data_IF_826499453594
#
_entry.id   IF_826499453594
#
_cell.length_a   1.000
_cell.length_b   1.000
_cell.length_c   1.000
_cell.angle_alpha   90.00
_cell.angle_beta   90.00
_cell.angle_gamma   90.00
#
_symmetry.space_group_name_H-M   'P 1'
#
loop_
_entity.id
_entity.type
_entity.pdbx_description
1 polymer ?
#
# COMPACT_ATOMS: atom_id res chain seq x y z
N UNK A 1 -12.25 -5.71 -3.18
CA UNK A 1 -13.34 -4.80 -2.01
C UNK A 1 -13.17 -3.18 -1.77
N UNK A 2 -13.96 -2.81 -2.07
CA UNK A 2 -14.10 -1.08 -2.56
C UNK A 2 -13.73 -0.47 -1.16
N UNK A 3 -12.57 0.18 -0.66
CA UNK A 3 -12.08 1.17 0.29
C UNK A 3 -12.70 2.22 -0.07
N UNK A 4 -13.05 2.86 1.18
CA UNK A 4 -13.59 4.23 1.09
C UNK A 4 -11.89 5.19 0.04
N UNK A 5 -12.04 6.56 -0.44
CA UNK A 5 -10.90 7.47 0.03
C UNK A 5 -9.79 7.54 0.61
N UNK A 6 -10.30 7.38 1.79
CA UNK A 6 -9.71 7.91 3.16
C UNK A 6 -8.49 6.51 3.45
N UNK A 7 -9.28 5.38 3.33
CA UNK A 7 -8.75 4.09 3.64
C UNK A 7 -7.54 3.38 2.55
N UNK A 8 -7.99 3.68 1.59
CA UNK A 8 -7.19 4.16 0.12
C UNK A 8 -5.58 4.80 0.34
N UNK A 9 -6.18 5.93 0.49
CA UNK A 9 -4.98 6.71 1.18
C UNK A 9 -4.25 6.43 2.27
N UNK A 10 -5.16 5.67 3.55
CA UNK A 10 -3.86 5.29 4.55
C UNK A 10 -3.06 3.96 3.91
N UNK A 11 -3.77 2.78 3.33
CA UNK A 11 -2.97 1.63 3.11
C UNK A 11 -1.79 2.05 1.82
N UNK A 12 -1.90 3.22 1.24
CA UNK A 12 -1.04 3.53 -0.17
C UNK A 12 0.34 3.73 1.12
N UNK A 13 0.18 4.97 2.07
CA UNK A 13 0.64 5.49 2.73
C UNK A 13 1.45 4.76 3.73
N UNK A 14 1.50 3.86 4.44
CA UNK A 14 1.41 3.12 5.25
C UNK A 14 2.36 2.33 4.22
N UNK A 15 1.95 1.77 3.30
CA UNK A 15 2.97 0.39 2.65
C UNK A 15 4.25 1.71 2.11
N UNK A 16 3.67 2.57 1.73
CA UNK A 16 5.14 3.38 1.22
C UNK A 16 5.98 3.86 2.10
N UNK A 17 5.52 3.90 3.49
CA UNK A 17 6.42 3.89 5.13
C UNK A 17 7.06 2.90 4.83
N UNK A 18 6.70 1.40 4.92
CA UNK A 18 7.48 0.40 4.81
C UNK A 18 8.44 0.40 3.70
N UNK A 19 8.53 0.41 2.44
CA UNK A 19 9.35 0.37 1.66
C UNK A 19 10.41 1.46 1.89
N UNK A 20 9.98 2.68 2.22
CA UNK A 20 10.95 3.86 2.77
C UNK A 20 12.13 3.23 3.87
N UNK A 21 11.85 2.40 4.72
CA UNK A 21 12.38 1.70 5.59
C UNK A 21 13.42 -0.03 5.09
N UNK A 22 12.90 0.38 4.04
CA UNK A 22 13.79 -1.05 3.42
C UNK A 22 13.25 -2.48 3.60
N UNK A 23 12.11 -2.49 3.50
CA UNK A 23 10.96 -4.01 3.59
C UNK A 23 10.97 -4.35 1.79
N UNK A 24 11.08 -5.25 1.43
CA UNK A 24 10.81 -5.62 0.34
C UNK A 24 9.49 -5.60 -0.23
N UNK A 25 9.73 -5.56 -1.52
CA UNK A 25 8.64 -5.15 -2.45
C UNK A 25 8.02 -6.68 -2.70
N UNK A 26 6.63 -6.78 -2.62
CA UNK A 26 6.47 -7.63 -3.51
C UNK A 26 6.37 -8.22 -5.09
N UNK A 27 6.27 -7.02 -5.83
CA UNK A 27 6.27 -7.52 -7.28
C UNK A 27 7.95 -7.78 -7.84
N UNK A 28 7.92 -8.74 -8.70
CA UNK A 28 9.28 -9.80 -9.40
C UNK A 28 9.55 -8.56 -9.87
N UNK A 29 9.07 -7.45 -10.67
CA UNK A 29 9.68 -6.66 -11.41
C UNK A 29 9.57 -5.18 -11.22
N UNK A 30 10.48 -4.64 -10.23
CA UNK A 30 10.03 -3.31 -9.93
C UNK A 30 10.91 -2.47 -11.17
N UNK A 31 10.76 -1.45 -12.45
CA UNK A 31 11.47 -0.56 -13.04
C UNK A 31 12.10 -0.27 -12.13
N UNK A 32 13.52 -0.45 -12.07
CA UNK A 32 15.06 0.02 -11.50
C UNK A 32 15.16 1.66 -11.54
N UNK A 33 14.51 1.84 -12.40
CA UNK A 33 14.23 3.70 -12.05
C UNK A 33 13.17 4.22 -11.18
N UNK A 34 12.45 3.44 -10.83
CA UNK A 34 11.71 3.73 -9.26
C UNK A 34 12.34 3.71 -8.24
N UNK A 35 12.32 5.14 -7.80
CA UNK A 35 13.45 5.23 -6.32
C UNK A 35 12.40 5.77 -5.35
N UNK A 36 10.69 6.36 -5.58
CA UNK A 36 9.68 6.91 -4.36
C UNK A 36 8.54 5.82 -4.54
N UNK A 37 9.14 5.65 -2.79
CA UNK A 37 8.47 4.76 -2.26
C UNK A 37 6.63 4.62 -2.11
N UNK A 38 5.85 5.80 -2.54
CA UNK A 38 5.05 6.08 -2.60
C UNK A 38 4.57 5.86 -4.36
N UNK A 39 5.27 5.71 -5.18
CA UNK A 39 4.85 5.44 -6.69
C UNK A 39 4.88 3.60 -6.70
N UNK A 40 5.54 2.75 -5.76
CA UNK A 40 6.07 1.58 -5.58
C UNK A 40 4.35 1.34 -4.80
N UNK A 41 4.42 1.66 -3.99
CA UNK A 41 3.28 1.19 -2.79
C UNK A 41 1.79 1.85 -3.84
N UNK A 42 1.78 2.43 -4.84
CA UNK A 42 0.74 2.51 -5.83
C UNK A 42 0.66 1.41 -7.10
N UNK A 43 1.85 0.97 -7.51
CA UNK A 43 1.63 0.15 -8.20
C UNK A 43 1.32 -1.61 -7.43
N UNK A 44 1.69 -1.61 -6.06
CA UNK A 44 1.34 -2.65 -5.66
C UNK A 44 -0.27 -2.85 -5.21
N UNK A 45 -0.52 -1.41 -5.08
CA UNK A 45 -2.09 -1.42 -4.50
C UNK A 45 -2.93 -1.95 -6.10
N UNK A 46 -2.22 -1.67 -6.90
CA UNK A 46 -3.32 -1.50 -8.49
C UNK A 46 -2.81 -3.28 -9.03
N UNK A 47 -1.91 -3.99 -8.30
CA UNK A 47 -1.90 -5.12 -8.75
C UNK A 47 -2.12 -5.68 -7.40
N UNK A 48 -2.92 -5.35 -5.89
CA UNK A 48 -4.04 -6.41 -5.17
C UNK A 48 -2.73 -6.83 -4.50
N UNK A 49 -1.64 -6.23 -4.29
CA UNK A 49 -0.51 -7.12 -4.43
C UNK A 49 -0.18 -6.74 -2.38
N UNK A 50 -0.53 -5.37 -2.02
CA UNK A 50 -0.32 -4.87 -0.47
C UNK A 50 -1.02 -5.93 0.58
N UNK A 51 0.51 -6.15 1.42
CA UNK A 51 0.06 -6.82 2.54
C UNK A 51 -0.67 -6.34 3.70
N UNK A 52 -2.03 -5.60 3.40
CA UNK A 52 -2.45 -4.69 4.49
C UNK A 52 -3.76 -4.64 4.49
N UNK A 53 -4.47 -4.98 5.88
CA UNK A 53 -5.91 -4.81 5.14
C UNK A 53 -6.59 -4.09 6.10
N UNK A 54 -7.54 -3.27 5.67
CA UNK A 54 -8.16 -2.08 7.05
C UNK A 54 -9.21 -2.98 7.62
N UNK A 55 -8.82 -3.03 9.01
CA UNK A 55 -10.38 -3.04 10.31
C UNK A 55 -11.65 -2.16 10.28
N UNK A 56 -12.27 -2.15 10.16
CA UNK A 56 -13.07 -1.29 10.37
C UNK A 56 -13.75 -1.58 11.82
N UNK A 57 -13.89 -0.68 12.62
CA UNK A 57 -14.30 -1.48 13.45
C UNK A 57 -15.88 -0.71 13.73
N UNK A 58 -16.76 -1.60 13.85
CA UNK A 58 -17.96 -2.21 13.59
C UNK A 58 -18.48 -0.64 14.94
N UNK A 59 -19.15 0.46 15.00
CA UNK A 59 -19.71 0.91 15.87
C UNK A 59 -19.97 -0.27 16.69
N UNK A 60 -19.78 0.40 18.27
CA UNK A 60 -20.26 -0.42 19.18
C UNK A 60 -21.33 0.05 19.82
N UNK A 61 -22.59 -0.06 19.45
CA UNK A 61 -23.90 0.15 20.02
C UNK A 61 -23.62 0.11 21.74
#
# INVERSE_FOLDING_TARGET
MTYTRFEKARIIGARALQLSMGAPTILAEIPKDMIDPVEIAMLEYDENAIPITVKQKGIKA
#
